data_IF_314294123138
#
_entry.id   IF_314294123138
#
_cell.length_a   1.000
_cell.length_b   1.000
_cell.length_c   1.000
_cell.angle_alpha   90.00
_cell.angle_beta   90.00
_cell.angle_gamma   90.00
#
_symmetry.space_group_name_H-M   'P 1'
#
loop_
_entity.id
_entity.type
_entity.pdbx_description
1 polymer ?
#
# COMPACT_ATOMS: atom_id res chain seq x y z
N UNK A 1 -3.68 4.42 28.16
CA UNK A 1 -2.41 4.35 28.18
C UNK A 1 -1.51 3.37 27.56
N UNK A 2 -0.72 4.16 27.27
CA UNK A 2 0.58 4.29 26.34
C UNK A 2 1.44 2.74 26.65
N UNK A 3 1.73 2.02 26.48
CA UNK A 3 2.78 0.68 26.84
C UNK A 3 3.93 2.14 26.08
N UNK A 4 4.74 1.84 26.84
CA UNK A 4 5.78 2.94 26.92
C UNK A 4 6.70 1.13 26.77
N UNK A 5 7.24 1.31 25.54
CA UNK A 5 7.87 0.17 25.01
C UNK A 5 9.15 -0.14 25.85
N UNK A 6 9.18 -0.34 27.10
CA UNK A 6 10.46 -0.92 27.89
C UNK A 6 11.66 -0.65 26.80
N UNK A 7 12.37 0.19 27.33
CA UNK A 7 13.84 0.55 26.39
C UNK A 7 14.94 -0.67 27.14
N UNK A 8 14.84 -1.02 28.01
CA UNK A 8 15.59 -1.68 28.94
C UNK A 8 16.11 -3.18 28.55
N UNK A 9 16.90 -3.36 27.56
CA UNK A 9 17.32 -4.07 26.89
C UNK A 9 19.27 -4.13 26.66
N UNK A 10 19.72 -3.59 28.04
CA UNK A 10 20.83 -2.91 27.81
C UNK A 10 22.04 -3.82 28.04
N UNK A 11 21.97 -4.98 28.47
CA UNK A 11 23.61 -5.85 28.93
C UNK A 11 22.95 -7.10 28.30
N UNK A 12 23.68 -7.57 27.17
CA UNK A 12 23.95 -8.56 26.84
C UNK A 12 25.11 -9.51 27.55
N UNK A 13 24.77 -10.77 28.21
CA UNK A 13 25.57 -12.11 28.72
C UNK A 13 26.00 -12.56 27.16
N UNK A 14 27.29 -12.63 27.74
CA UNK A 14 27.75 -14.43 27.56
C UNK A 14 27.15 -15.52 28.50
N UNK A 15 26.81 -16.69 28.42
CA UNK A 15 26.49 -17.76 29.15
C UNK A 15 26.87 -18.80 28.51
N UNK A 16 27.29 -19.51 29.74
CA UNK A 16 27.93 -21.10 29.59
C UNK A 16 26.99 -22.10 29.51
N UNK A 17 27.64 -23.48 29.08
CA UNK A 17 26.47 -24.51 29.21
C UNK A 17 25.89 -25.19 31.30
N UNK A 18 27.20 -24.25 31.98
CA UNK A 18 27.06 -24.03 33.63
C UNK A 18 26.03 -23.80 33.75
N UNK A 19 26.12 -22.25 33.90
CA UNK A 19 24.68 -21.54 34.11
C UNK A 19 23.43 -21.60 33.49
N UNK A 20 23.35 -22.38 32.45
CA UNK A 20 22.14 -22.84 32.36
C UNK A 20 22.06 -24.16 32.47
N UNK A 21 22.57 -24.80 33.75
CA UNK A 21 22.39 -26.18 34.03
C UNK A 21 21.20 -26.64 34.58
N UNK A 22 20.29 -25.33 35.18
CA UNK A 22 19.08 -25.69 35.75
C UNK A 22 18.20 -25.62 34.74
N UNK A 23 17.64 -24.73 33.70
CA UNK A 23 17.38 -24.65 32.63
C UNK A 23 16.39 -26.00 32.37
N UNK A 24 14.87 -25.77 32.24
CA UNK A 24 14.12 -26.54 31.55
C UNK A 24 13.30 -26.27 30.65
N UNK A 25 12.57 -27.22 29.96
CA UNK A 25 11.88 -27.03 28.93
C UNK A 25 10.53 -26.73 29.49
N UNK A 26 9.72 -25.79 29.02
CA UNK A 26 7.73 -26.31 29.67
C UNK A 26 7.21 -26.54 28.49
N UNK A 27 6.68 -27.87 28.60
CA UNK A 27 5.47 -28.22 27.63
C UNK A 27 4.29 -27.50 27.94
N UNK A 28 3.35 -27.54 26.80
CA UNK A 28 1.96 -27.52 26.56
C UNK A 28 1.49 -28.49 27.04
N UNK A 29 0.42 -28.61 28.00
CA UNK A 29 -0.49 -29.93 28.36
C UNK A 29 -1.36 -30.26 27.50
N UNK A 30 -1.86 -29.37 26.08
CA UNK A 30 -2.37 -30.37 25.47
C UNK A 30 -2.01 -30.85 24.18
N UNK A 31 -1.16 -30.46 23.79
CA UNK A 31 -0.22 -31.20 22.87
C UNK A 31 1.38 -31.59 22.95
N UNK A 32 2.03 -31.51 24.03
CA UNK A 32 3.01 -30.99 24.50
C UNK A 32 4.08 -31.22 23.69
N UNK A 33 3.74 -29.72 23.05
CA UNK A 33 4.93 -29.14 22.50
C UNK A 33 6.07 -28.39 23.57
N UNK A 34 6.77 -28.20 23.11
CA UNK A 34 7.30 -27.21 23.90
C UNK A 34 6.98 -25.61 24.00
N UNK A 35 6.60 -24.86 24.82
CA UNK A 35 5.73 -23.63 24.81
C UNK A 35 6.86 -22.87 25.24
N UNK A 36 8.29 -22.82 25.87
CA UNK A 36 8.69 -22.19 27.10
C UNK A 36 9.97 -22.93 27.81
N UNK A 37 10.53 -21.67 28.37
CA UNK A 37 11.71 -22.69 28.60
C UNK A 37 11.87 -21.69 30.65
N UNK A 38 12.47 -22.68 31.76
CA UNK A 38 12.30 -22.07 33.10
C UNK A 38 13.86 -22.32 33.34
N UNK A 39 14.17 -21.30 34.10
CA UNK A 39 15.58 -21.45 34.85
C UNK A 39 15.92 -20.02 35.47
N UNK A 40 17.10 -20.15 36.27
CA UNK A 40 17.72 -18.62 36.65
C UNK A 40 18.47 -18.17 35.87
N UNK A 41 18.17 -16.87 36.17
CA UNK A 41 18.61 -16.00 35.35
C UNK A 41 20.33 -15.62 35.63
N UNK A 42 21.55 -15.78 34.29
CA UNK A 42 22.76 -15.57 34.54
C UNK A 42 23.20 -14.24 35.51
N UNK A 43 22.37 -12.96 35.26
CA UNK A 43 22.95 -12.12 35.96
C UNK A 43 22.43 -12.04 37.11
N UNK A 44 21.15 -11.90 37.48
CA UNK A 44 20.42 -11.87 39.21
C UNK A 44 20.20 -13.23 39.64
N UNK A 45 20.40 -14.11 38.75
CA UNK A 45 20.15 -16.05 39.38
C UNK A 45 18.82 -15.78 39.87
N UNK A 46 17.68 -14.76 39.74
CA UNK A 46 15.99 -15.02 40.35
C UNK A 46 15.70 -15.99 38.84
N UNK A 47 14.61 -16.68 39.20
CA UNK A 47 14.09 -17.57 38.50
C UNK A 47 13.09 -17.10 37.10
N UNK A 48 13.56 -17.38 36.31
CA UNK A 48 12.61 -16.32 34.84
C UNK A 48 12.33 -17.35 33.97
N UNK A 49 11.22 -17.25 33.87
CA UNK A 49 10.24 -17.94 32.31
C UNK A 49 10.32 -17.44 31.02
N UNK A 50 10.91 -18.24 29.88
CA UNK A 50 10.93 -17.74 28.83
C UNK A 50 9.74 -18.48 28.22
N UNK A 51 8.39 -17.47 28.94
CA UNK A 51 7.08 -17.58 28.35
C UNK A 51 6.95 -16.94 26.36
N UNK A 52 6.16 -17.99 25.85
CA UNK A 52 5.92 -18.03 24.58
C UNK A 52 5.66 -16.81 24.61
N UNK A 53 4.56 -15.57 25.16
CA UNK A 53 3.73 -14.78 25.16
C UNK A 53 5.20 -13.86 24.82
N UNK A 54 5.94 -13.85 25.50
CA UNK A 54 7.21 -12.24 25.69
C UNK A 54 8.03 -12.32 24.76
N UNK A 55 8.23 -13.51 23.57
CA UNK A 55 9.25 -13.49 22.78
C UNK A 55 8.70 -13.61 21.35
N UNK A 56 6.95 -14.81 21.36
CA UNK A 56 6.55 -14.79 20.03
C UNK A 56 5.61 -13.65 19.86
N UNK A 57 4.76 -13.32 20.63
CA UNK A 57 4.12 -12.05 20.38
C UNK A 57 3.71 -10.70 19.07
N UNK A 58 5.37 -10.03 19.34
CA UNK A 58 6.23 -9.78 18.19
C UNK A 58 5.93 -9.72 16.62
N UNK A 59 5.81 -11.25 16.98
CA UNK A 59 5.99 -12.25 15.74
C UNK A 59 4.42 -12.33 15.08
N UNK A 60 3.94 -13.05 16.24
CA UNK A 60 2.59 -14.03 15.83
C UNK A 60 1.44 -13.10 15.93
N UNK A 61 1.17 -12.05 16.10
CA UNK A 61 0.19 -11.36 16.42
C UNK A 61 -0.60 -10.89 15.26
N UNK A 62 -0.19 -11.16 13.84
CA UNK A 62 -0.38 -11.24 12.65
C UNK A 62 -1.46 -12.42 11.97
N UNK A 63 -1.29 -13.21 12.97
CA UNK A 63 -2.23 -14.53 12.20
C UNK A 63 -1.91 -15.78 12.98
N UNK A 64 -3.04 -16.36 13.51
CA UNK A 64 -3.28 -17.74 14.14
C UNK A 64 -4.47 -18.25 14.48
N UNK A 65 -5.29 -18.78 13.78
CA UNK A 65 -6.25 -20.05 14.24
C UNK A 65 -6.12 -20.79 13.14
N UNK A 66 -5.26 -22.05 13.65
CA UNK A 66 -5.39 -23.35 13.22
C UNK A 66 -4.38 -24.61 13.70
N UNK A 67 -4.74 -25.45 13.81
CA UNK A 67 -4.29 -26.78 14.38
C UNK A 67 -2.85 -27.09 13.31
N UNK A 68 -1.63 -27.31 14.77
CA UNK A 68 -0.60 -27.80 13.41
C UNK A 68 -0.35 -28.71 13.39
N UNK A 69 0.46 -29.25 12.20
CA UNK A 69 0.46 -31.25 12.44
C UNK A 69 2.12 -31.24 12.72
N UNK A 70 1.79 -32.48 13.19
CA UNK A 70 3.02 -33.28 13.72
C UNK A 70 4.74 -32.71 12.97
N UNK A 71 5.63 -31.95 13.45
CA UNK A 71 6.47 -31.90 12.57
C UNK A 71 7.76 -32.84 12.69
N UNK A 72 8.72 -33.32 11.70
CA UNK A 72 9.92 -33.94 11.81
C UNK A 72 10.51 -33.10 12.57
N UNK A 73 11.56 -33.39 13.79
CA UNK A 73 12.19 -32.21 14.64
C UNK A 73 13.47 -32.19 14.36
N UNK A 74 13.74 -30.80 13.80
CA UNK A 74 15.04 -30.00 13.62
C UNK A 74 15.45 -30.05 15.03
N UNK A 75 16.60 -30.85 14.95
CA UNK A 75 17.06 -31.23 16.66
C UNK A 75 17.05 -30.33 17.70
N UNK A 76 16.87 -28.85 16.96
CA UNK A 76 17.59 -27.93 18.34
C UNK A 76 16.50 -26.65 17.72
N UNK A 77 16.77 -25.25 18.79
CA UNK A 77 16.32 -23.89 18.30
C UNK A 77 16.74 -23.52 19.23
N UNK A 78 17.08 -22.15 18.79
CA UNK A 78 18.29 -20.91 19.31
C UNK A 78 16.91 -19.59 19.35
N UNK A 79 17.19 -18.77 21.01
CA UNK A 79 16.50 -18.13 21.19
C UNK A 79 17.60 -16.96 21.94
N UNK A 80 16.66 -15.66 22.01
CA UNK A 80 17.07 -14.50 22.69
C UNK A 80 16.36 -14.54 23.67
N UNK A 81 17.30 -14.79 25.19
CA UNK A 81 16.24 -14.81 26.32
C UNK A 81 16.74 -13.34 27.41
N UNK A 82 15.32 -13.05 27.32
CA UNK A 82 15.71 -11.69 27.96
C UNK A 82 14.49 -12.66 29.81
N UNK A 83 15.70 -11.91 31.12
CA UNK A 83 15.49 -11.92 32.07
C UNK A 83 13.73 -11.08 32.41
N UNK A 84 12.72 -11.74 32.82
CA UNK A 84 11.53 -11.51 32.90
C UNK A 84 11.36 -12.26 34.43
N UNK A 85 11.84 -12.21 35.25
CA UNK A 85 11.79 -12.08 36.58
C UNK A 85 11.04 -11.23 37.25
N UNK A 86 10.12 -11.54 38.45
CA UNK A 86 9.25 -10.98 39.15
C UNK A 86 9.58 -9.87 39.97
N UNK A 87 11.05 -10.04 40.41
CA UNK A 87 11.45 -9.04 41.06
C UNK A 87 11.78 -7.88 41.06
N UNK A 88 11.65 -7.21 41.73
CA UNK A 88 12.11 -4.97 41.44
C UNK A 88 13.73 -5.31 40.56
N UNK A 89 14.24 -4.80 40.25
CA UNK A 89 15.29 -4.11 40.04
C UNK A 89 15.64 -2.60 39.68
N UNK A 90 16.71 -1.96 39.76
CA UNK A 90 17.12 -0.59 39.72
C UNK A 90 17.76 -0.49 38.35
N UNK A 91 17.31 -0.52 37.40
CA UNK A 91 18.57 0.11 36.06
C UNK A 91 19.22 0.99 36.49
N UNK A 92 20.99 0.84 36.07
CA UNK A 92 21.79 2.26 36.01
C UNK A 92 21.15 3.10 35.51
N UNK A 93 21.12 4.19 36.68
CA UNK A 93 20.75 5.42 36.34
C UNK A 93 19.13 5.95 36.46
N UNK A 94 18.04 4.79 36.99
CA UNK A 94 16.82 4.82 36.94
C UNK A 94 16.77 4.95 38.45
N UNK A 95 15.63 5.79 39.03
CA UNK A 95 14.77 5.78 40.41
C UNK A 95 14.17 5.24 40.38
N UNK A 96 13.03 4.84 38.59
CA UNK A 96 12.04 3.71 38.82
C UNK A 96 12.90 2.57 38.45
N UNK A 97 11.89 1.21 39.67
CA UNK A 97 11.98 0.18 39.61
C UNK A 97 11.15 -0.74 38.23
N UNK A 98 12.28 -1.93 37.41
CA UNK A 98 11.58 -2.38 36.64
C UNK A 98 11.23 -3.47 37.00
N UNK A 99 10.73 -4.62 36.66
CA UNK A 99 10.77 -5.87 36.44
C UNK A 99 11.72 -6.32 35.16
N UNK A 100 12.50 -7.57 35.75
CA UNK A 100 13.49 -8.40 35.12
C UNK A 100 14.72 -7.10 35.47
N UNK A 101 15.85 -7.97 35.37
CA UNK A 101 17.56 -7.35 35.18
C UNK A 101 17.72 -6.30 34.00
N UNK A 102 16.76 -6.10 33.11
CA UNK A 102 17.21 -6.11 31.98
C UNK A 102 18.39 -6.71 31.05
N UNK A 103 18.92 -7.58 31.67
CA UNK A 103 20.12 -8.50 30.84
C UNK A 103 19.08 -9.49 30.03
N UNK A 104 19.66 -10.11 28.70
CA UNK A 104 19.52 -10.73 27.78
C UNK A 104 20.94 -11.57 27.34
N UNK A 105 20.33 -13.13 27.01
CA UNK A 105 21.80 -14.23 26.51
C UNK A 105 20.86 -14.81 24.80
N UNK A 106 21.67 -15.70 24.82
CA UNK A 106 20.71 -16.51 23.84
C UNK A 106 21.15 -17.94 24.18
N UNK A 107 20.18 -18.67 24.21
CA UNK A 107 19.83 -20.18 24.19
C UNK A 107 19.88 -21.07 23.35
N UNK A 108 20.07 -22.27 23.18
CA UNK A 108 19.78 -22.82 21.98
C UNK A 108 18.86 -24.64 22.67
N UNK A 109 17.87 -24.08 22.52
CA UNK A 109 17.04 -25.23 22.89
C UNK A 109 17.37 -26.91 22.14
N UNK A 110 17.29 -28.24 23.14
CA UNK A 110 17.00 -29.08 21.92
C UNK A 110 15.82 -29.24 22.05
N UNK A 111 14.69 -29.81 21.03
CA UNK A 111 13.25 -30.11 20.97
C UNK A 111 13.40 -31.76 21.04
N UNK A 112 14.52 -32.63 20.82
CA UNK A 112 14.40 -33.96 20.99
C UNK A 112 14.62 -34.29 22.57
N UNK A 113 13.80 -34.87 23.44
CA UNK A 113 13.85 -35.01 25.19
C UNK A 113 15.13 -36.26 25.01
N UNK A 114 15.45 -36.35 24.60
CA UNK A 114 16.85 -37.57 24.50
C UNK A 114 18.05 -37.10 24.93
N UNK A 115 18.43 -35.58 24.47
CA UNK A 115 19.12 -34.39 24.35
C UNK A 115 19.53 -34.21 26.42
N UNK A 116 20.02 -34.09 26.88
CA UNK A 116 20.79 -33.88 28.23
C UNK A 116 22.35 -32.92 28.01
N UNK A 117 22.35 -31.30 28.17
CA UNK A 117 21.25 -30.51 29.05
C UNK A 117 19.83 -30.45 27.79
N UNK A 118 19.11 -29.74 28.05
CA UNK A 118 18.00 -29.46 26.72
C UNK A 118 17.94 -28.33 26.49
N UNK A 119 18.95 -27.42 27.07
CA UNK A 119 18.79 -25.92 27.01
C UNK A 119 20.53 -25.47 27.33
N UNK A 120 21.14 -25.22 25.87
CA UNK A 120 22.64 -25.51 25.81
C UNK A 120 23.22 -23.46 25.44
N UNK A 121 24.14 -23.04 25.86
CA UNK A 121 24.60 -21.72 25.46
C UNK A 121 24.23 -21.93 24.31
N UNK A 122 24.20 -20.42 23.30
CA UNK A 122 24.62 -20.49 21.77
C UNK A 122 26.05 -20.28 21.85
N UNK A 123 26.84 -21.61 21.31
CA UNK A 123 28.14 -21.40 20.97
C UNK A 123 28.75 -20.89 20.00
N UNK A 124 28.00 -20.40 18.81
CA UNK A 124 28.10 -19.72 17.48
C UNK A 124 28.35 -17.97 18.18
N UNK A 125 29.15 -17.44 18.48
CA UNK A 125 29.76 -16.05 18.46
C UNK A 125 29.62 -14.97 17.16
N UNK A 126 29.11 -15.82 16.12
CA UNK A 126 29.07 -14.99 14.72
C UNK A 126 27.80 -15.01 14.57
N UNK A 127 26.93 -15.50 15.31
CA UNK A 127 25.23 -15.30 14.94
C UNK A 127 24.69 -14.37 15.42
N UNK A 128 25.49 -14.00 16.81
CA UNK A 128 25.18 -12.57 17.73
C UNK A 128 24.94 -11.28 16.28
N UNK A 129 26.23 -11.16 16.29
CA UNK A 129 25.59 -9.58 15.70
C UNK A 129 25.47 -10.18 14.32
N UNK A 130 25.42 -10.89 13.74
CA UNK A 130 24.22 -11.25 12.71
C UNK A 130 22.73 -11.31 12.83
N UNK A 131 22.25 -11.70 13.81
CA UNK A 131 20.71 -12.02 14.29
C UNK A 131 20.41 -10.52 14.84
N UNK A 132 21.11 -9.73 15.42
CA UNK A 132 20.89 -8.35 15.79
C UNK A 132 21.16 -7.28 14.97
N UNK A 133 22.33 -7.06 13.93
CA UNK A 133 21.82 -7.12 12.52
C UNK A 133 20.44 -6.93 11.79
N UNK A 134 20.11 -8.19 11.58
CA UNK A 134 19.39 -8.57 10.54
C UNK A 134 17.61 -8.28 11.52
N UNK A 135 17.17 -8.39 12.64
CA UNK A 135 16.57 -8.12 13.70
C UNK A 135 16.19 -5.95 13.34
N UNK A 136 17.00 -5.87 13.54
CA UNK A 136 16.81 -4.06 13.78
C UNK A 136 16.90 -3.22 12.77
N UNK A 137 18.01 -4.18 11.41
CA UNK A 137 17.62 -3.72 10.14
C UNK A 137 16.08 -4.08 9.55
N UNK A 138 15.30 -4.95 9.86
CA UNK A 138 14.53 -6.11 8.88
C UNK A 138 13.33 -4.97 9.99
N UNK A 139 13.23 -4.71 10.88
CA UNK A 139 12.36 -3.96 11.83
C UNK A 139 11.93 -2.52 11.37
N UNK A 140 13.36 -1.89 11.36
CA UNK A 140 13.43 -0.37 11.14
C UNK A 140 13.42 -0.56 9.17
N UNK A 141 13.53 -1.26 8.58
CA UNK A 141 13.15 -1.46 6.78
C UNK A 141 11.45 -1.60 6.55
N UNK A 142 11.06 -2.58 7.47
CA UNK A 142 9.68 -2.37 7.31
C UNK A 142 8.62 -1.76 8.04
N UNK A 143 9.41 -1.09 9.29
CA UNK A 143 8.34 0.13 9.77
C UNK A 143 8.46 1.57 8.56
N UNK A 144 9.63 1.64 7.71
CA UNK A 144 10.27 2.77 7.10
C UNK A 144 9.15 2.12 5.21
N UNK A 145 9.24 1.07 5.19
CA UNK A 145 8.35 0.59 3.88
C UNK A 145 7.37 1.09 4.10
N UNK A 146 6.42 0.34 5.04
CA UNK A 146 4.78 0.37 5.20
C UNK A 146 4.51 2.04 5.52
N UNK A 147 5.40 2.45 6.37
CA UNK A 147 5.03 3.80 6.58
C UNK A 147 4.74 4.89 5.25
N UNK A 148 6.19 4.30 4.36
CA UNK A 148 6.72 4.94 3.24
C UNK A 148 5.00 4.39 2.27
N UNK A 149 5.10 3.27 1.92
CA UNK A 149 3.48 3.05 1.65
C UNK A 149 1.99 3.82 1.79
N UNK A 150 2.14 3.75 3.30
CA UNK A 150 0.94 4.76 3.85
C UNK A 150 0.37 6.24 3.29
N UNK A 151 1.76 6.68 3.29
CA UNK A 151 2.09 8.29 2.73
C UNK A 151 1.42 8.62 1.31
N UNK A 152 1.62 7.21 0.73
CA UNK A 152 1.48 6.76 -1.13
C UNK A 152 0.16 6.84 -1.02
N UNK A 153 -0.46 6.05 -0.63
CA UNK A 153 -1.84 5.48 -0.50
C UNK A 153 -2.76 6.76 -0.21
N UNK A 154 -2.17 7.51 0.73
CA UNK A 154 -3.00 8.74 1.13
C UNK A 154 -2.66 10.04 0.14
N UNK A 155 -1.39 10.18 -0.58
CA UNK A 155 -1.40 11.13 -1.57
C UNK A 155 -2.19 10.68 -2.91
N UNK A 156 -1.83 9.25 -3.48
CA UNK A 156 -2.79 8.76 -4.86
C UNK A 156 -4.27 8.78 -4.52
N UNK A 157 -5.23 8.44 -3.42
CA UNK A 157 -6.34 9.00 -2.96
C UNK A 157 -6.56 10.22 -3.15
N UNK A 158 -6.11 11.29 -2.23
CA UNK A 158 -6.12 12.74 -2.56
C UNK A 158 -6.01 13.10 -3.84
N UNK A 159 -4.92 12.67 -4.60
CA UNK A 159 -5.01 13.17 -6.18
C UNK A 159 -6.34 12.42 -7.33
N UNK A 160 -6.76 11.52 -6.54
CA UNK A 160 -8.27 10.84 -7.54
C UNK A 160 -8.92 11.54 -6.88
N UNK A 161 -9.11 11.62 -5.28
CA UNK A 161 -10.30 12.66 -5.58
C UNK A 161 -10.43 13.92 -6.20
N UNK A 162 -9.12 14.51 -6.01
CA UNK A 162 -9.05 15.67 -6.16
C UNK A 162 -9.80 15.99 -8.10
N UNK A 163 -8.97 15.04 -8.94
CA UNK A 163 -9.32 14.70 -10.10
C UNK A 163 -10.80 14.11 -10.43
N UNK A 164 -11.33 13.60 -9.24
CA UNK A 164 -12.73 13.34 -9.51
C UNK A 164 -13.81 14.00 -9.25
N UNK A 165 -13.79 15.04 -8.48
CA UNK A 165 -14.29 16.52 -8.56
C UNK A 165 -14.18 17.43 -9.85
N UNK A 166 -13.08 17.65 -10.09
CA UNK A 166 -12.92 18.13 -11.39
C UNK A 166 -13.61 17.60 -12.39
N UNK A 167 -13.85 16.19 -12.74
CA UNK A 167 -14.58 15.76 -13.86
C UNK A 167 -15.93 15.76 -13.52
N UNK A 168 -16.09 15.77 -12.42
CA UNK A 168 -17.96 16.17 -12.21
C UNK A 168 -18.33 17.47 -12.66
N UNK A 169 -17.20 18.41 -12.30
CA UNK A 169 -17.49 19.59 -12.00
C UNK A 169 -17.42 20.16 -14.14
N UNK A 170 -16.55 19.11 -14.49
CA UNK A 170 -16.01 19.78 -15.89
C UNK A 170 -17.02 19.11 -17.23
N UNK A 171 -17.88 17.90 -16.95
CA UNK A 171 -19.28 17.38 -16.89
C UNK A 171 -19.75 16.77 -18.38
N UNK A 172 -20.65 16.60 -18.87
CA UNK A 172 -20.97 15.94 -19.34
C UNK A 172 -20.18 16.77 -21.24
N UNK A 173 -21.00 18.55 -20.47
CA UNK A 173 -20.94 19.05 -21.37
C UNK A 173 -18.97 19.81 -22.51
N UNK A 174 -17.80 19.24 -21.58
CA UNK A 174 -16.66 18.67 -22.44
C UNK A 174 -16.41 18.43 -22.96
N UNK A 175 -17.17 17.54 -23.64
CA UNK A 175 -17.50 16.72 -24.92
C UNK A 175 -17.88 17.27 -26.04
N UNK A 176 -18.94 18.06 -25.49
CA UNK A 176 -19.75 18.74 -26.41
C UNK A 176 -18.60 18.94 -27.70
N UNK A 177 -18.99 19.05 -28.95
CA UNK A 177 -18.16 19.74 -29.77
C UNK A 177 -16.61 19.73 -30.07
N UNK A 178 -15.92 18.90 -29.28
CA UNK A 178 -15.07 17.57 -29.73
C UNK A 178 -14.99 16.70 -31.03
N UNK A 179 -14.02 16.95 -31.64
CA UNK A 179 -14.10 15.93 -32.54
C UNK A 179 -13.89 14.62 -32.37
N UNK A 180 -14.53 13.52 -33.17
CA UNK A 180 -14.53 12.19 -32.84
C UNK A 180 -13.12 11.39 -32.28
N UNK A 181 -12.13 12.11 -32.82
CA UNK A 181 -10.67 11.63 -32.83
C UNK A 181 -9.96 12.06 -31.14
N UNK A 182 -10.72 13.15 -31.01
CA UNK A 182 -10.48 13.87 -29.74
C UNK A 182 -11.09 13.11 -28.44
N UNK A 183 -12.36 13.21 -28.59
CA UNK A 183 -13.15 12.40 -27.89
C UNK A 183 -12.48 10.93 -27.47
N UNK A 184 -12.54 10.14 -28.94
CA UNK A 184 -11.45 8.83 -28.72
C UNK A 184 -10.21 8.78 -27.37
N UNK A 185 -9.19 9.99 -28.14
CA UNK A 185 -7.91 10.10 -27.31
C UNK A 185 -7.89 10.76 -25.90
N UNK A 186 -8.95 11.47 -25.58
CA UNK A 186 -9.33 11.93 -23.97
C UNK A 186 -9.66 10.96 -23.34
N UNK A 187 -10.52 10.35 -23.78
CA UNK A 187 -11.71 9.11 -23.27
C UNK A 187 -10.66 7.97 -22.95
N UNK A 188 -9.55 7.13 -23.96
CA UNK A 188 -8.91 6.36 -23.77
C UNK A 188 -7.12 6.74 -22.82
N UNK A 189 -7.06 8.38 -22.41
CA UNK A 189 -6.41 8.60 -21.59
C UNK A 189 -6.74 8.56 -20.07
N UNK A 190 -8.06 9.03 -20.16
CA UNK A 190 -8.94 9.04 -18.63
C UNK A 190 -9.17 7.62 -18.39
N UNK A 191 -9.24 6.58 -19.01
CA UNK A 191 -9.46 5.07 -18.91
C UNK A 191 -8.30 5.07 -18.54
N UNK A 192 -7.05 4.78 -19.24
CA UNK A 192 -5.73 4.40 -18.69
C UNK A 192 -5.29 4.95 -17.48
N UNK A 193 -5.67 5.99 -16.79
CA UNK A 193 -5.28 6.82 -15.66
C UNK A 193 -6.22 6.03 -14.68
N UNK A 194 -7.67 5.83 -14.93
CA UNK A 194 -8.33 5.36 -14.04
C UNK A 194 -7.88 3.62 -13.38
N UNK A 195 -7.14 2.86 -14.51
CA UNK A 195 -6.86 1.61 -14.61
C UNK A 195 -5.45 1.74 -14.02
N UNK A 196 -4.38 2.48 -14.30
CA UNK A 196 -3.31 2.51 -13.57
C UNK A 196 -3.40 3.09 -12.04
N UNK A 197 -4.42 4.32 -11.77
CA UNK A 197 -5.05 4.27 -10.42
C UNK A 197 -4.74 3.22 -9.62
N UNK A 198 -5.93 2.28 -10.04
CA UNK A 198 -6.33 1.47 -9.70
C UNK A 198 -5.29 0.41 -9.21
N UNK A 199 -4.31 0.10 -9.93
CA UNK A 199 -3.58 -0.90 -10.35
C UNK A 199 -2.48 -0.62 -9.20
N UNK A 200 -2.38 1.00 -9.19
CA UNK A 200 -1.35 1.46 -7.85
C UNK A 200 -2.07 1.35 -6.57
N UNK A 201 -2.82 1.79 -6.19
CA UNK A 201 -4.08 1.39 -4.79
C UNK A 201 -3.80 0.38 -4.62
N UNK A 202 -3.96 -0.99 -5.14
CA UNK A 202 -3.34 -2.15 -5.46
C UNK A 202 -2.58 -2.06 -4.56
N UNK A 203 -1.49 -1.74 -5.73
CA UNK A 203 0.02 -2.31 -5.66
C UNK A 203 0.25 -2.12 -4.38
N UNK A 204 0.50 -0.14 -4.07
CA UNK A 204 0.38 0.25 -2.59
C UNK A 204 0.17 -0.49 -1.71
N UNK A 205 -1.14 -0.72 -1.47
CA UNK A 205 -2.04 -1.51 -0.02
C UNK A 205 -1.34 -3.07 -0.11
N UNK A 206 -1.09 -3.90 -0.93
CA UNK A 206 -0.41 -4.72 -0.93
C UNK A 206 1.40 -4.99 -0.24
N UNK A 207 1.46 -3.68 -0.60
CA UNK A 207 3.06 -3.23 -0.69
C UNK A 207 3.22 -2.89 1.35
N UNK A 208 2.20 -2.36 1.67
CA UNK A 208 1.75 -1.81 2.79
C UNK A 208 1.91 -2.97 3.80
N UNK A 209 0.61 -3.49 3.44
CA UNK A 209 -0.18 -4.71 4.50
C UNK A 209 0.20 -6.15 4.01
N UNK A 210 0.49 -6.10 3.02
CA UNK A 210 0.57 -8.09 2.51
C UNK A 210 -0.43 -8.46 2.22
N UNK A 211 -0.51 -9.59 2.22
CA UNK A 211 -1.40 -10.81 2.47
C UNK A 211 -1.76 -11.54 3.68
N UNK A 212 -2.71 -11.61 4.48
CA UNK A 212 -2.67 -12.79 5.74
C UNK A 212 -2.55 -13.60 5.20
N UNK A 213 -1.15 -14.19 5.55
CA UNK A 213 -0.57 -16.01 5.97
C UNK A 213 -0.87 -16.17 7.29
N UNK A 214 -0.92 -17.41 7.30
CA UNK A 214 -0.65 -18.33 8.54
C UNK A 214 0.48 -18.41 8.55
N UNK A 215 1.17 -17.89 9.25
CA UNK A 215 2.64 -18.73 10.28
C UNK A 215 2.43 -19.67 10.77
N UNK A 216 3.57 -21.11 11.08
CA UNK A 216 3.97 -21.78 11.39
C UNK A 216 5.76 -21.66 11.44
N UNK A 217 6.20 -21.18 12.49
CA UNK A 217 7.24 -21.07 13.39
C UNK A 217 8.01 -21.72 14.67
N UNK A 218 7.33 -23.51 14.23
CA UNK A 218 6.68 -24.25 15.91
C UNK A 218 8.86 -24.87 15.62
N UNK A 219 9.83 -24.78 14.62
CA UNK A 219 11.05 -25.39 14.27
C UNK A 219 11.81 -24.44 13.46
N UNK A 220 12.69 -25.26 14.07
CA UNK A 220 14.47 -24.15 13.27
C UNK A 220 14.60 -24.15 11.49
N UNK A 221 13.61 -25.63 10.90
CA UNK A 221 13.62 -25.34 9.75
C UNK A 221 12.67 -24.16 8.95
N UNK A 222 11.72 -24.37 9.68
CA UNK A 222 10.52 -23.71 9.38
C UNK A 222 10.51 -22.28 9.57
N UNK A 223 11.58 -21.64 10.98
CA UNK A 223 11.98 -20.25 11.24
C UNK A 223 13.11 -19.76 10.48
N UNK A 224 13.86 -20.88 10.26
CA UNK A 224 14.93 -20.11 8.41
C UNK A 224 14.01 -20.09 7.50
N UNK A 225 13.20 -21.12 7.15
CA UNK A 225 12.05 -21.15 5.93
C UNK A 225 11.47 -19.71 5.87
N UNK A 226 10.84 -19.81 7.43
CA UNK A 226 9.86 -18.19 7.38
C UNK A 226 10.95 -16.73 7.00
N UNK A 227 12.24 -17.15 7.83
CA UNK A 227 12.76 -16.02 7.86
C UNK A 227 12.94 -15.59 5.70
N UNK A 228 13.46 -16.73 5.33
CA UNK A 228 14.09 -16.69 3.94
C UNK A 228 12.64 -16.30 3.29
N UNK A 229 11.61 -16.52 3.47
CA UNK A 229 10.16 -16.31 2.59
C UNK A 229 9.91 -14.64 2.81
N UNK A 230 10.29 -14.40 4.51
CA UNK A 230 10.02 -12.89 4.92
C UNK A 230 11.00 -11.81 4.01
N UNK A 231 12.31 -12.44 4.17
CA UNK A 231 13.45 -11.34 3.03
C UNK A 231 12.55 -10.97 1.71
N UNK A 232 12.48 -12.18 1.21
CA UNK A 232 11.65 -12.26 -0.30
C UNK A 232 10.11 -11.40 -0.57
N UNK A 233 9.74 -11.57 0.53
CA UNK A 233 8.20 -10.69 0.74
C UNK A 233 8.45 -8.87 1.13
N UNK A 234 9.92 -9.03 1.79
CA UNK A 234 10.30 -7.70 1.45
C UNK A 234 10.44 -7.21 0.73
N UNK A 235 11.22 -7.63 -0.51
CA UNK A 235 11.80 -7.13 -1.71
C UNK A 235 10.67 -7.28 -2.63
N UNK A 236 9.76 -8.29 -2.28
CA UNK A 236 8.48 -8.16 -3.27
C UNK A 236 7.24 -7.17 -3.38
N UNK A 237 7.68 -6.55 -1.92
CA UNK A 237 6.77 -5.50 -0.94
C UNK A 237 7.46 -4.27 -1.95
N UNK A 238 8.85 -4.10 -2.05
CA UNK A 238 9.78 -2.86 -2.23
C UNK A 238 9.10 -2.87 -4.00
N UNK A 239 9.12 -4.01 -4.85
CA UNK A 239 8.75 -3.78 -6.24
C UNK A 239 7.48 -3.48 -6.58
N UNK A 240 6.66 -3.72 -5.49
CA UNK A 240 5.18 -3.49 -5.41
C UNK A 240 4.97 -2.47 -5.43
N UNK A 241 5.80 -1.55 -4.60
CA UNK A 241 5.85 -0.11 -4.05
C UNK A 241 6.07 0.20 -5.43
N UNK A 242 7.43 0.61 -5.47
CA UNK A 242 7.43 0.95 -7.14
C UNK A 242 6.67 1.33 -8.37
N UNK A 243 6.22 -0.75 -8.39
CA UNK A 243 5.39 -0.55 -9.90
C UNK A 243 3.83 0.67 -9.57
N UNK A 244 3.46 0.44 -8.35
CA UNK A 244 2.26 0.91 -7.72
C UNK A 244 2.73 2.94 -7.91
N UNK A 245 3.98 3.16 -7.37
CA UNK A 245 4.69 4.23 -8.06
C UNK A 245 4.69 4.80 -8.88
N UNK A 246 5.09 3.85 -9.91
CA UNK A 246 4.80 4.46 -11.31
C UNK A 246 4.18 4.27 -11.82
N UNK A 247 3.45 3.42 -11.76
CA UNK A 247 1.59 3.08 -12.16
C UNK A 247 0.74 4.66 -12.02
N UNK A 248 1.47 5.07 -10.50
CA UNK A 248 0.35 6.20 -9.99
C UNK A 248 1.12 7.17 -10.68
N UNK A 249 2.54 7.75 -11.02
CA UNK A 249 3.18 9.26 -11.76
C UNK A 249 2.51 8.64 -13.73
N UNK A 250 2.21 7.54 -13.94
CA UNK A 250 1.85 7.11 -15.30
C UNK A 250 0.15 7.70 -15.48
N UNK A 251 -0.35 7.50 -14.29
CA UNK A 251 -1.96 7.50 -14.41
C UNK A 251 -2.27 9.31 -14.09
N UNK A 252 -1.56 9.88 -13.53
CA UNK A 252 -1.35 11.24 -13.34
C UNK A 252 -0.94 11.89 -14.64
N UNK A 253 0.14 11.69 -15.46
CA UNK A 253 0.79 11.75 -16.85
C UNK A 253 -0.76 11.82 -17.51
N UNK A 254 -1.16 10.65 -17.55
CA UNK A 254 -2.51 10.39 -18.66
C UNK A 254 -3.45 10.83 -18.74
N UNK A 255 -3.61 11.51 -16.96
CA UNK A 255 -4.87 12.61 -16.54
C UNK A 255 -4.82 13.79 -17.30
N UNK A 256 -3.53 14.65 -17.15
CA UNK A 256 -2.87 15.86 -17.15
C UNK A 256 -3.53 15.51 -19.11
N UNK A 257 -2.76 14.93 -19.99
CA UNK A 257 -2.96 14.28 -21.01
C UNK A 257 -4.62 14.72 -21.54
N UNK A 258 -5.58 13.70 -20.93
CA UNK A 258 -6.70 13.73 -20.89
C UNK A 258 -7.34 15.52 -21.01
N UNK A 259 -7.32 15.94 -20.01
CA UNK A 259 -7.17 17.54 -19.47
C UNK A 259 -6.75 18.55 -19.95
N UNK A 260 -5.37 18.09 -20.77
CA UNK A 260 -5.08 19.10 -21.48
C UNK A 260 -5.92 19.13 -22.81
N UNK A 261 -6.00 17.54 -23.82
CA UNK A 261 -7.30 17.65 -24.32
C UNK A 261 -8.74 18.48 -24.54
N UNK A 262 -8.94 18.06 -23.21
CA UNK A 262 -10.36 18.73 -22.94
C UNK A 262 -10.04 20.20 -23.31
N UNK A 263 -9.30 21.12 -22.96
CA UNK A 263 -8.72 22.65 -22.66
C UNK A 263 -8.13 22.91 -23.84
N UNK A 264 -7.62 22.38 -24.72
CA UNK A 264 -6.81 23.14 -25.70
C UNK A 264 -7.48 22.10 -27.20
N UNK A 265 -7.96 21.50 -27.31
CA UNK A 265 -8.48 20.74 -28.19
C UNK A 265 -9.51 21.24 -29.67
N UNK A 266 -9.16 22.14 -30.29
CA UNK A 266 -9.51 23.33 -31.12
C UNK A 266 -11.22 22.17 -30.94
N UNK A 267 -12.54 22.84 -31.06
CA UNK A 267 -13.46 22.66 -30.57
C UNK A 267 -13.87 23.00 -32.21
N UNK A 268 -14.63 21.90 -32.54
CA UNK A 268 -15.41 22.08 -34.05
C UNK A 268 -16.60 22.63 -33.81
N UNK A 269 -16.54 23.89 -34.47
CA UNK A 269 -17.81 24.95 -34.74
C UNK A 269 -19.35 24.13 -34.72
N UNK A 270 -20.17 24.09 -33.91
CA UNK A 270 -21.00 23.07 -34.30
C UNK A 270 -22.16 23.29 -35.22
N UNK A 271 -21.64 22.43 -36.08
CA UNK A 271 -22.82 22.97 -37.41
C UNK A 271 -24.01 23.04 -36.86
N UNK A 272 -24.58 25.10 -37.21
CA UNK A 272 -25.88 25.04 -36.59
C UNK A 272 -26.55 24.71 -37.21
N UNK A 273 -27.82 24.41 -36.67
CA UNK A 273 -29.34 24.03 -37.54
C UNK A 273 -29.24 24.48 -38.83
N UNK A 274 -29.40 23.73 -39.65
CA UNK A 274 -29.54 24.00 -41.34
C UNK A 274 -31.03 24.67 -41.36
N UNK A 275 -31.39 25.56 -41.97
CA UNK A 275 -32.19 26.77 -42.21
C UNK A 275 -32.60 26.92 -43.47
N UNK A 276 -33.86 26.90 -43.43
CA UNK A 276 -34.56 27.73 -44.83
C UNK A 276 -34.98 28.63 -44.76
N UNK A 277 -34.32 29.53 -45.50
CA UNK A 277 -34.99 30.78 -45.27
C UNK A 277 -35.62 31.48 -46.62
N UNK A 278 -37.01 32.25 -46.18
CA UNK A 278 -36.93 32.68 -47.44
C UNK A 278 -37.44 34.44 -47.27
N UNK A 279 -36.71 35.30 -48.29
CA UNK A 279 -36.47 36.49 -48.15
C UNK A 279 -38.00 36.95 -49.17
N UNK A 280 -38.33 38.12 -48.76
CA UNK A 280 -39.38 38.90 -48.79
C UNK A 280 -39.45 39.52 -50.58
N UNK A 281 -38.53 39.02 -51.72
CA UNK A 281 -38.35 39.04 -53.27
C UNK A 281 -38.66 37.17 -53.33
N UNK A 282 -39.16 36.54 -52.30
CA UNK A 282 -38.85 35.28 -52.48
C UNK A 282 -38.60 34.19 -52.56
N UNK A 283 -37.44 34.95 -52.85
CA UNK A 283 -35.89 33.99 -53.22
C UNK A 283 -35.54 33.14 -51.46
N UNK A 284 -35.34 31.73 -52.48
CA UNK A 284 -35.02 30.81 -51.31
C UNK A 284 -33.69 30.69 -50.84
N UNK A 285 -33.56 30.90 -49.87
CA UNK A 285 -31.92 30.31 -49.51
C UNK A 285 -31.23 29.11 -48.05
N UNK A 286 -31.04 28.08 -48.25
CA UNK A 286 -30.51 27.44 -47.52
C UNK A 286 -29.23 26.99 -46.86
N UNK A 287 -28.86 27.48 -45.85
CA UNK A 287 -27.90 27.16 -45.45
C UNK A 287 -27.76 26.63 -43.92
N UNK A 288 -26.79 26.52 -43.33
CA UNK A 288 -26.11 26.48 -41.67
C UNK A 288 -26.56 28.05 -41.02
N UNK A 289 -27.65 28.23 -40.09
CA UNK A 289 -27.28 29.05 -39.24
C UNK A 289 -25.88 29.45 -38.33
N UNK A 290 -25.31 30.51 -38.49
CA UNK A 290 -24.47 31.01 -37.78
C UNK A 290 -24.70 31.93 -36.83
N UNK A 291 -23.85 31.71 -35.59
CA UNK A 291 -23.97 32.73 -34.49
C UNK A 291 -24.07 34.24 -35.53
N UNK A 292 -25.49 35.40 -34.64
CA UNK A 292 -25.45 36.31 -34.93
C UNK A 292 -24.57 37.36 -34.53
N UNK A 293 -23.95 38.46 -34.55
CA UNK A 293 -22.89 39.48 -34.15
C UNK A 293 -23.82 40.57 -33.74
N UNK A 294 -24.41 40.39 -34.24
CA UNK A 294 -25.74 41.83 -34.57
C UNK A 294 -27.44 41.66 -33.76
N UNK A 295 -27.31 42.26 -32.93
CA UNK A 295 -29.07 42.26 -32.97
C UNK A 295 -29.81 42.33 -34.20
N UNK A 296 -30.87 41.43 -34.10
CA UNK A 296 -31.46 41.46 -35.57
C UNK A 296 -31.16 41.50 -37.12
N UNK A 297 -29.93 40.39 -37.55
CA UNK A 297 -29.30 40.07 -38.45
C UNK A 297 -29.31 38.85 -38.12
N UNK A 298 -29.31 37.99 -39.15
CA UNK A 298 -29.69 36.65 -39.52
C UNK A 298 -28.14 36.50 -40.16
N UNK A 299 -27.15 35.11 -39.89
CA UNK A 299 -25.91 34.70 -40.53
C UNK A 299 -26.36 33.61 -41.00
N UNK A 300 -26.16 33.28 -42.10
CA UNK A 300 -26.70 31.94 -43.19
C UNK A 300 -25.06 31.41 -43.97
N UNK A 301 -24.40 30.46 -43.44
CA UNK A 301 -23.59 29.96 -44.41
C UNK A 301 -24.15 29.05 -45.38
N UNK A 302 -23.67 28.83 -46.61
CA UNK A 302 -24.32 28.47 -47.85
C UNK A 302 -23.41 27.03 -48.00
N UNK A 303 -24.09 25.77 -49.09
CA UNK A 303 -23.01 24.84 -48.55
C UNK A 303 -21.93 24.82 -49.57
N UNK A 304 -21.52 26.09 -50.61
CA UNK A 304 -20.24 26.95 -50.77
C UNK A 304 -19.68 27.18 -49.75
N UNK A 305 -19.80 27.41 -48.62
CA UNK A 305 -19.16 27.83 -47.89
C UNK A 305 -19.19 29.57 -47.66
N UNK A 306 -20.07 30.42 -48.42
CA UNK A 306 -20.00 31.74 -48.65
C UNK A 306 -21.44 32.08 -47.07
N UNK A 307 -20.48 32.89 -46.49
CA UNK A 307 -21.27 33.47 -45.54
C UNK A 307 -22.62 34.73 -45.75
N UNK A 308 -23.51 34.40 -45.58
CA UNK A 308 -24.39 35.93 -46.17
C UNK A 308 -25.12 36.44 -45.15
N UNK A 309 -25.55 37.50 -44.48
CA UNK A 309 -25.92 38.45 -43.78
C UNK A 309 -27.49 38.76 -43.91
N UNK A 310 -28.34 38.65 -43.72
CA UNK A 310 -29.76 39.19 -43.41
C UNK A 310 -30.39 39.90 -42.50
N UNK A 311 -30.97 41.10 -42.83
CA UNK A 311 -31.72 42.44 -41.77
C UNK A 311 -32.70 41.22 -41.61
N UNK A 312 -33.12 41.13 -40.06
CA UNK A 312 -34.51 40.32 -39.92
C UNK A 312 -35.92 40.85 -40.66
N UNK A 313 -35.58 42.27 -40.81
CA UNK A 313 -36.77 42.77 -41.97
C UNK A 313 -36.85 42.42 -43.21
N UNK A 314 -36.16 41.44 -43.96
CA UNK A 314 -35.97 40.81 -44.90
C UNK A 314 -36.60 39.82 -45.18
N UNK A 315 -36.52 39.29 -43.94
CA UNK A 315 -36.79 37.79 -43.44
C UNK A 315 -38.33 36.82 -43.67
N UNK A 316 -39.18 36.88 -44.17
CA UNK A 316 -40.64 36.12 -44.73
C UNK A 316 -41.07 35.22 -43.58
N UNK A 317 -39.73 34.02 -43.61
CA UNK A 317 -39.90 32.84 -43.31
C UNK A 317 -38.67 32.04 -43.21
N UNK A 318 -38.59 31.71 -42.27
CA UNK A 318 -37.40 31.09 -41.60
C UNK A 318 -38.03 29.47 -40.94
N UNK A 319 -37.41 28.32 -41.84
CA UNK A 319 -37.88 27.09 -41.57
C UNK A 319 -36.48 26.15 -41.18
N UNK A 320 -36.73 25.16 -40.34
CA UNK A 320 -35.64 24.09 -40.03
C UNK A 320 -35.59 23.39 -41.70
N UNK A 321 -34.71 23.00 -42.05
CA UNK A 321 -34.28 22.35 -43.20
C UNK A 321 -33.60 21.02 -42.79
N UNK A 322 -34.24 19.69 -42.83
CA UNK A 322 -33.26 18.30 -42.95
C UNK A 322 -32.63 18.07 -44.01
N UNK A 323 -31.98 18.77 -45.30
CA UNK A 323 -31.15 18.75 -46.22
C UNK A 323 -31.64 20.02 -46.77
N UNK A 324 -30.52 20.40 -47.23
CA UNK A 324 -29.79 22.32 -48.33
C UNK A 324 -30.04 21.14 -49.87
N UNK A 325 -30.70 21.70 -51.58
CA UNK A 325 -30.08 20.89 -52.39
C UNK A 325 -28.80 21.76 -52.49
N UNK A 326 -27.83 21.14 -53.45
CA UNK A 326 -26.55 21.37 -53.68
C UNK A 326 -26.89 23.03 -54.76
#
# INVERSE_FOLDING_TARGET
>A
MAENPIPFRYRQLLVTDSELSDWRLTRSKVDNQIVGATGSCPNCHHTTELSPDDSFDSFMTMGQSGALPALAPSARMTRICNCACAEEHFPEGSEEPATGCGSWWLVTMALDPAVVPPVRAATDAALLPALRAVQEVTATEEATLRSSAEKWIAAVTALLGLFGLAGVVVGKDAFTGMSSCARIVAGSAAGLAVIGAAIALFSVHRAAYGWPVEVDISNDHLLTTWFKTRRRRLKEAADQLRLGVVCGLCSLGALVVALACIWFWPRQSPQGPRIEVTLDNDTKICGTLLESKTNGELRIQRPDGHVETFPGADLRTVKSAGSCPP
#
